data_IF_739753377142
#
_entry.id   IF_739753377142
#
_cell.length_a   1.000
_cell.length_b   1.000
_cell.length_c   1.000
_cell.angle_alpha   90.00
_cell.angle_beta   90.00
_cell.angle_gamma   90.00
#
_symmetry.space_group_name_H-M   'P 1'
#
loop_
_entity.id
_entity.type
_entity.pdbx_description
1 polymer ?
#
# COMPACT_ATOMS: atom_id res chain seq x y z
N UNK A 1 -13.50 22.81 -23.68
CA UNK A 1 -12.64 21.82 -22.37
C UNK A 1 -11.56 22.42 -21.96
N UNK A 2 -11.33 22.78 -20.62
CA UNK A 2 -9.84 23.22 -20.31
C UNK A 2 -9.02 21.63 -20.96
N UNK A 3 -7.81 22.21 -21.33
CA UNK A 3 -7.09 21.34 -21.78
C UNK A 3 -5.62 21.07 -20.70
N UNK A 4 -5.65 19.82 -19.74
CA UNK A 4 -4.00 19.99 -19.02
C UNK A 4 -2.84 20.20 -20.18
N UNK A 5 -1.97 20.53 -19.24
CA UNK A 5 -0.13 20.33 -19.89
C UNK A 5 -0.18 18.84 -19.79
N UNK A 6 1.21 18.33 -20.40
CA UNK A 6 1.82 16.97 -20.31
C UNK A 6 1.80 16.70 -18.81
N UNK A 7 2.34 17.87 -17.91
CA UNK A 7 3.04 17.28 -16.81
C UNK A 7 1.44 16.92 -15.61
N UNK A 8 0.63 17.75 -15.69
CA UNK A 8 -0.90 17.80 -15.07
C UNK A 8 -1.28 16.49 -15.58
N UNK A 9 -2.04 16.49 -17.06
CA UNK A 9 -1.78 14.44 -17.25
C UNK A 9 -1.33 13.64 -16.80
N UNK A 10 0.19 13.95 -16.50
CA UNK A 10 1.09 12.96 -15.85
C UNK A 10 0.30 12.72 -14.52
N UNK A 11 0.30 13.69 -14.18
CA UNK A 11 0.18 13.52 -12.76
C UNK A 11 -1.48 12.53 -12.64
N UNK A 12 -1.98 13.25 -13.42
CA UNK A 12 -3.74 12.31 -13.32
C UNK A 12 -3.79 10.97 -13.70
N UNK A 13 -2.50 10.53 -14.51
CA UNK A 13 -2.59 8.96 -14.73
C UNK A 13 -1.90 8.46 -13.41
N UNK A 14 -0.74 8.83 -12.92
CA UNK A 14 0.14 8.50 -11.81
C UNK A 14 -0.90 8.24 -10.50
N UNK A 15 -1.96 9.36 -10.31
CA UNK A 15 -2.73 9.54 -8.84
C UNK A 15 -3.40 8.04 -9.42
N UNK A 16 -4.36 7.67 -10.82
CA UNK A 16 -5.51 6.72 -10.91
C UNK A 16 -4.93 5.30 -10.61
N UNK A 17 -3.37 5.48 -10.89
CA UNK A 17 -2.83 3.94 -10.95
C UNK A 17 -2.00 3.97 -9.64
N UNK A 18 -2.32 4.98 -9.11
CA UNK A 18 -1.60 4.98 -6.96
C UNK A 18 -2.69 4.59 -6.89
N UNK A 19 -4.11 5.16 -6.94
CA UNK A 19 -5.20 5.74 -5.84
C UNK A 19 -6.27 4.12 -6.36
N UNK A 20 -6.23 3.83 -7.89
CA UNK A 20 -7.59 2.97 -8.34
C UNK A 20 -6.67 1.45 -8.58
N UNK A 21 -5.21 1.34 -8.80
CA UNK A 21 -5.48 -0.06 -9.44
C UNK A 21 -4.44 -0.58 -8.19
N UNK A 22 -3.27 0.45 -7.68
CA UNK A 22 -2.34 -0.37 -6.57
C UNK A 22 -3.19 -1.11 -5.26
N UNK A 23 -4.05 -0.43 -4.92
CA UNK A 23 -5.42 -1.07 -3.69
C UNK A 23 -5.73 -2.02 -4.18
N UNK A 24 -6.31 -2.55 -5.59
CA UNK A 24 -6.65 -4.12 -5.97
C UNK A 24 -5.31 -4.96 -5.91
N UNK A 25 -4.55 -4.62 -6.16
CA UNK A 25 -3.03 -5.63 -6.59
C UNK A 25 -2.75 -5.93 -4.45
N UNK A 26 -2.36 -4.57 -4.10
CA UNK A 26 -2.07 -5.16 -2.60
C UNK A 26 -3.11 -5.89 -1.27
N UNK A 27 -4.51 -6.03 -2.06
CA UNK A 27 -5.59 -6.40 -1.38
C UNK A 27 -5.64 -7.93 -1.53
N UNK A 28 -5.27 -8.05 -2.90
CA UNK A 28 -5.13 -9.40 -3.53
C UNK A 28 -4.03 -10.10 -3.02
N UNK A 29 -2.91 -9.71 -2.99
CA UNK A 29 -1.69 -10.28 -2.15
C UNK A 29 -2.01 -10.03 -0.48
N UNK A 30 -2.77 -9.72 -0.34
CA UNK A 30 -3.36 -9.07 1.65
C UNK A 30 -4.23 -10.26 1.82
N UNK A 31 -5.29 -10.61 0.83
CA UNK A 31 -6.20 -11.59 1.01
C UNK A 31 -5.52 -13.04 1.03
N UNK A 32 -4.57 -13.31 0.07
CA UNK A 32 -3.57 -14.55 -0.05
C UNK A 32 -2.74 -14.54 1.63
N UNK A 33 -2.13 -14.26 2.42
CA UNK A 33 -1.26 -13.81 3.16
C UNK A 33 -2.31 -13.97 4.41
N UNK A 34 -3.99 -13.15 4.56
CA UNK A 34 -5.10 -13.08 5.75
C UNK A 34 -6.29 -13.54 5.16
N UNK A 35 -6.17 -14.56 4.70
CA UNK A 35 -7.95 -15.24 3.87
C UNK A 35 -9.01 -14.49 4.89
N UNK A 36 -10.01 -13.99 4.02
CA UNK A 36 -10.94 -13.06 4.12
C UNK A 36 -11.78 -14.26 5.28
N UNK A 37 -11.78 -15.34 5.06
CA UNK A 37 -12.25 -16.19 6.10
C UNK A 37 -12.00 -16.35 7.57
N UNK A 38 -10.70 -16.21 7.47
CA UNK A 38 -9.83 -16.77 8.84
C UNK A 38 -8.68 -14.97 9.16
N UNK A 39 -9.46 -13.87 8.78
CA UNK A 39 -8.70 -12.52 8.91
C UNK A 39 -9.68 -12.02 10.73
N UNK A 40 -10.58 -12.56 11.14
CA UNK A 40 -11.14 -12.18 12.42
C UNK A 40 -10.12 -13.06 12.89
N UNK A 41 -9.56 -14.48 13.20
CA UNK A 41 -9.30 -15.20 14.06
C UNK A 41 -7.47 -14.98 13.73
N UNK A 42 -7.06 -14.32 12.83
CA UNK A 42 -5.61 -13.63 12.26
C UNK A 42 -5.60 -12.73 13.31
N UNK A 43 -6.39 -11.83 13.70
CA UNK A 43 -6.39 -10.45 14.11
C UNK A 43 -6.65 -10.40 15.53
N UNK A 44 -7.30 -11.78 16.02
CA UNK A 44 -7.53 -11.68 17.17
C UNK A 44 -6.52 -12.52 17.86
N UNK A 45 -5.81 -13.46 17.26
CA UNK A 45 -4.22 -13.80 17.37
C UNK A 45 -3.30 -12.93 17.88
N UNK A 46 -3.35 -11.90 16.79
CA UNK A 46 -2.59 -11.01 16.69
C UNK A 46 -2.75 -9.70 17.41
N UNK A 47 -3.29 -9.99 18.37
CA UNK A 47 -4.10 -8.93 19.44
C UNK A 47 -2.68 -8.14 20.01
N UNK A 48 -1.79 -8.74 21.25
CA UNK A 48 -1.22 -8.42 21.24
C UNK A 48 -0.35 -6.87 20.40
N UNK A 49 0.44 -7.57 19.34
CA UNK A 49 1.20 -6.94 18.28
C UNK A 49 0.41 -5.91 17.81
N UNK A 50 -1.26 -5.97 17.42
CA UNK A 50 -1.64 -5.05 17.05
C UNK A 50 -2.15 -3.49 18.10
N UNK A 51 -2.54 -3.98 19.41
CA UNK A 51 -2.26 -2.99 20.69
C UNK A 51 -0.32 -2.03 20.51
N UNK A 52 0.28 -2.89 20.20
CA UNK A 52 1.65 -2.16 20.44
C UNK A 52 1.34 -1.00 18.84
N UNK A 53 1.24 -1.82 17.73
CA UNK A 53 0.73 -1.08 16.73
C UNK A 53 -0.33 0.75 16.46
N UNK A 54 -0.86 -0.08 17.48
CA UNK A 54 -2.10 1.37 17.97
C UNK A 54 -1.66 2.38 18.72
N UNK A 55 0.10 2.16 19.40
CA UNK A 55 0.55 3.33 20.21
C UNK A 55 1.51 4.04 18.88
N UNK A 56 1.66 3.36 17.93
CA UNK A 56 2.86 3.98 17.31
C UNK A 56 2.70 4.57 15.86
N UNK A 57 1.78 3.69 15.07
CA UNK A 57 1.13 3.79 13.39
C UNK A 57 -0.30 3.72 13.03
N UNK A 58 -1.06 2.68 14.11
CA UNK A 58 -2.30 2.81 13.81
C UNK A 58 -3.79 3.70 14.49
N UNK A 59 -3.93 4.30 13.71
CA UNK A 59 -5.00 5.26 14.38
C UNK A 59 -6.31 5.10 14.89
N UNK A 60 -6.76 5.96 15.56
CA UNK A 60 -8.09 4.95 15.81
C UNK A 60 -9.03 4.61 15.15
N UNK A 61 -9.32 5.50 13.67
CA UNK A 61 -10.08 5.01 12.64
C UNK A 61 -9.84 3.59 12.09
N UNK A 62 -8.38 3.49 11.57
CA UNK A 62 -8.20 2.16 11.38
C UNK A 62 -8.10 1.27 12.50
N UNK A 63 -7.98 1.48 13.52
CA UNK A 63 -8.03 0.34 14.55
C UNK A 63 -9.80 -0.17 14.58
N UNK A 64 -10.64 0.88 14.02
CA UNK A 64 -12.10 -0.03 14.28
C UNK A 64 -12.51 -0.41 13.32
N UNK A 65 -11.42 -0.32 12.22
CA UNK A 65 -12.29 -1.55 11.00
C UNK A 65 -11.39 -2.89 11.34
N UNK A 66 -10.02 -3.22 12.28
CA UNK A 66 -9.32 -3.94 12.75
C UNK A 66 -10.04 -4.68 13.73
N UNK A 67 -10.51 -4.06 14.91
CA UNK A 67 -11.31 -4.56 15.48
C UNK A 67 -12.83 -3.59 15.94
N UNK A 68 -13.80 -4.04 14.90
CA UNK A 68 -15.02 -3.02 14.92
C UNK A 68 -15.99 -3.38 16.45
N UNK A 69 -16.72 -2.54 16.69
CA UNK A 69 -17.21 -2.73 18.07
C UNK A 69 -18.64 -3.96 17.27
N UNK A 70 -19.41 -3.91 15.99
CA UNK A 70 -19.94 -4.92 15.66
C UNK A 70 -19.93 -5.14 14.32
N UNK A 71 -19.75 -6.42 14.25
CA UNK A 71 -19.47 -7.23 12.62
C UNK A 71 -18.19 -7.92 12.96
N UNK A 72 -17.83 -8.16 11.57
CA UNK A 72 -16.46 -9.06 11.65
C UNK A 72 -15.59 -7.31 10.36
N UNK A 73 -13.74 -8.16 10.52
CA UNK A 73 -13.02 -7.00 10.13
C UNK A 73 -13.57 -7.74 8.64
N UNK A 74 -13.44 -6.50 7.45
CA UNK A 74 -13.06 -6.54 6.16
C UNK A 74 -12.44 -6.08 5.15
N UNK A 75 -11.41 -7.02 4.73
CA UNK A 75 -10.11 -6.36 4.09
C UNK A 75 -10.41 -5.81 2.84
N UNK A 76 -11.35 -4.82 2.18
CA UNK A 76 -11.96 -4.37 1.46
C UNK A 76 -12.13 -3.16 1.94
N UNK A 77 -12.26 -3.09 3.24
CA UNK A 77 -12.72 -1.42 3.81
C UNK A 77 -10.77 -1.28 4.35
N UNK A 78 -9.93 -1.53 4.13
CA UNK A 78 -8.69 -1.14 4.78
C UNK A 78 -8.13 -0.21 3.64
N UNK A 79 -7.16 0.30 3.76
CA UNK A 79 -6.37 1.38 2.83
C UNK A 79 -5.32 0.64 2.66
N UNK A 80 -4.30 1.12 1.47
CA UNK A 80 -3.26 0.61 1.43
C UNK A 80 -2.33 0.22 2.39
N UNK A 81 -2.10 1.58 2.96
CA UNK A 81 -1.33 1.99 4.43
C UNK A 81 -1.14 0.68 5.40
N UNK A 82 -2.59 0.52 5.90
CA UNK A 82 -2.97 -0.35 7.01
C UNK A 82 -2.86 -1.76 6.16
N UNK A 83 -2.58 -2.37 4.80
CA UNK A 83 -2.53 -3.39 4.34
C UNK A 83 -1.17 -3.73 4.87
N UNK A 84 -0.27 -2.75 4.22
CA UNK A 84 1.44 -3.03 4.20
C UNK A 84 1.16 -3.07 5.71
N UNK A 85 1.06 -2.02 6.49
CA UNK A 85 1.52 -2.25 8.01
C UNK A 85 1.16 -3.74 8.91
N UNK A 86 0.29 -4.11 8.49
CA UNK A 86 -0.43 -5.24 8.67
C UNK A 86 0.28 -7.00 7.99
N UNK A 87 0.58 -6.72 7.08
CA UNK A 87 1.78 -7.84 6.08
C UNK A 87 3.49 -7.58 6.56
N UNK A 88 3.59 -6.41 6.79
CA UNK A 88 4.97 -5.93 7.57
C UNK A 88 5.49 -6.75 9.13
N UNK A 89 4.39 -6.29 9.73
CA UNK A 89 4.51 -7.05 11.34
C UNK A 89 3.72 -7.86 11.45
N UNK A 90 2.88 -8.69 10.65
CA UNK A 90 2.33 -10.11 11.17
C UNK A 90 3.00 -11.31 10.35
N UNK A 91 3.33 -11.18 9.44
CA UNK A 91 3.72 -12.32 8.46
C UNK A 91 5.52 -12.32 8.15
N UNK A 92 5.73 -13.13 7.75
CA UNK A 92 7.56 -13.20 7.81
C UNK A 92 8.11 -12.61 6.43
N UNK A 93 7.06 -11.57 5.67
CA UNK A 93 7.93 -11.13 4.55
C UNK A 93 9.47 -10.22 4.80
N UNK A 94 9.79 -10.74 3.56
CA UNK A 94 11.74 -9.82 4.07
C UNK A 94 11.34 -8.29 3.60
N UNK A 95 11.72 -7.67 4.65
CA UNK A 95 12.54 -6.22 4.32
C UNK A 95 12.91 -6.02 3.14
N UNK A 96 12.70 -4.96 2.67
CA UNK A 96 13.53 -3.81 1.59
C UNK A 96 14.98 -4.43 2.20
N UNK A 97 16.68 -3.98 1.37
CA UNK A 97 17.82 -3.72 2.42
C UNK A 97 17.80 -2.44 2.87
N UNK A 98 16.76 -1.26 2.93
CA UNK A 98 17.04 -0.23 3.87
C UNK A 98 15.53 0.34 4.83
N UNK A 99 14.83 -0.98 4.57
CA UNK A 99 13.31 -0.72 5.44
C UNK A 99 12.39 -0.35 4.74
N UNK A 100 11.19 -0.52 4.93
CA UNK A 100 9.95 -0.41 4.60
C UNK A 100 9.65 1.18 3.91
N UNK A 101 10.39 2.01 4.74
CA UNK A 101 9.94 3.72 5.18
C UNK A 101 10.90 4.15 3.80
N UNK A 102 11.88 3.13 3.19
CA UNK A 102 13.08 4.35 1.93
C UNK A 102 12.48 3.26 0.43
N UNK A 103 13.08 4.31 -0.51
CA UNK A 103 12.62 3.88 -1.81
C UNK A 103 13.25 2.35 -1.88
N UNK A 104 12.56 1.48 -1.86
CA UNK A 104 13.56 0.00 -2.49
C UNK A 104 14.80 0.30 -3.63
N UNK A 105 15.81 -0.63 -3.96
CA UNK A 105 16.69 -0.57 -4.99
C UNK A 105 16.11 -1.15 -6.48
N UNK A 106 15.90 -0.91 -7.59
CA UNK A 106 15.35 -1.30 -8.67
C UNK A 106 15.71 -3.02 -9.00
N UNK A 107 16.76 -3.79 -8.13
CA UNK A 107 17.11 -4.91 -8.49
C UNK A 107 16.05 -5.56 -7.17
N UNK A 108 15.68 -4.89 -6.45
CA UNK A 108 15.03 -5.46 -5.20
C UNK A 108 13.18 -6.51 -5.72
N UNK A 109 13.32 -7.34 -6.56
CA UNK A 109 12.01 -7.96 -6.91
C UNK A 109 10.69 -9.06 -6.11
N UNK A 110 11.84 -8.95 -4.74
CA UNK A 110 10.44 -9.62 -3.80
C UNK A 110 9.24 -8.58 -3.11
N UNK A 111 8.19 -9.50 -3.12
CA UNK A 111 6.90 -8.59 -2.17
C UNK A 111 7.30 -7.73 -1.24
N UNK A 112 8.06 -8.02 -0.46
CA UNK A 112 8.52 -6.27 0.50
C UNK A 112 8.67 -5.52 -0.06
N UNK A 113 10.28 -5.58 -1.06
CA UNK A 113 10.27 -4.40 -1.81
C UNK A 113 8.97 -3.86 -2.16
N UNK A 114 8.49 -4.45 -3.29
CA UNK A 114 7.01 -4.34 -4.22
C UNK A 114 6.12 -3.59 -3.14
N UNK A 115 6.23 -4.13 -2.29
CA UNK A 115 5.29 -3.15 -0.91
C UNK A 115 5.54 -1.84 -0.81
N UNK A 116 6.83 -1.68 -0.41
CA UNK A 116 8.13 -0.44 -0.08
C UNK A 116 7.82 0.59 -0.82
N UNK A 117 7.69 -0.02 -2.57
CA UNK A 117 7.69 1.10 -3.66
C UNK A 117 6.78 1.57 -3.85
N UNK A 118 4.73 0.69 -3.50
CA UNK A 118 3.81 1.21 -3.65
C UNK A 118 3.74 2.29 -2.55
N UNK A 119 3.88 2.45 -1.44
CA UNK A 119 3.80 3.16 -0.43
C UNK A 119 4.75 4.35 -0.66
N UNK A 120 6.07 3.94 -0.95
CA UNK A 120 6.93 5.15 -1.34
C UNK A 120 6.00 6.29 -2.46
N UNK A 121 5.74 5.94 -3.54
CA UNK A 121 5.23 6.55 -4.51
C UNK A 121 3.62 7.67 -4.00
N UNK A 122 3.15 6.60 -3.71
CA UNK A 122 1.64 7.27 -2.83
C UNK A 122 1.89 8.26 -1.49
N UNK A 123 2.84 8.01 -0.91
CA UNK A 123 3.95 9.51 -0.01
C UNK A 123 3.99 10.61 -0.78
N UNK A 124 5.20 10.05 -2.06
CA UNK A 124 5.50 11.42 -2.67
C UNK A 124 4.41 11.83 -3.03
N UNK A 125 3.17 11.24 -3.83
CA UNK A 125 2.39 11.35 -4.18
C UNK A 125 1.32 12.86 -3.78
N UNK A 126 1.27 11.54 -2.10
CA UNK A 126 0.32 12.63 -1.33
C UNK A 126 1.04 13.79 -0.99
N UNK A 127 2.61 14.46 -1.08
CA UNK A 127 3.26 15.49 -0.49
C UNK A 127 3.59 16.44 -1.61
N UNK A 128 3.23 15.77 -2.74
CA UNK A 128 3.61 16.50 -3.92
C UNK A 128 2.52 18.11 -4.23
N UNK A 129 3.49 19.24 -3.94
CA UNK A 129 2.94 20.30 -3.70
C UNK A 129 2.43 20.60 -4.99
N UNK A 130 2.36 20.19 -6.40
CA UNK A 130 1.69 21.06 -7.45
C UNK A 130 1.05 19.55 -8.32
N UNK A 131 -0.02 20.05 -8.79
CA UNK A 131 -1.08 18.70 -9.55
C UNK A 131 0.07 18.59 -11.25
N UNK A 132 1.12 18.28 -11.21
CA UNK A 132 2.60 18.36 -12.27
C UNK A 132 3.83 17.46 -11.94
N UNK A 133 3.70 16.89 -12.81
CA UNK A 133 4.48 15.81 -12.92
C UNK A 133 5.59 15.26 -14.54
N UNK A 134 6.99 15.70 -13.86
CA UNK A 134 7.50 15.55 -15.55
C UNK A 134 7.94 14.75 -16.19
N UNK A 135 8.05 14.63 -17.51
CA UNK A 135 7.43 12.77 -17.93
C UNK A 135 8.75 12.10 -17.41
N UNK A 136 10.03 12.50 -17.06
CA UNK A 136 11.16 11.33 -16.46
C UNK A 136 10.88 11.15 -15.24
N UNK A 137 9.96 11.73 -14.36
CA UNK A 137 9.74 11.12 -12.97
C UNK A 137 8.20 10.36 -12.89
N UNK A 138 7.45 10.86 -13.80
CA UNK A 138 5.98 10.08 -14.38
C UNK A 138 6.37 8.44 -15.01
N UNK A 139 7.55 8.70 -15.75
CA UNK A 139 8.14 7.46 -16.71
C UNK A 139 8.58 6.48 -15.57
N UNK A 140 9.27 6.93 -14.63
CA UNK A 140 9.74 6.01 -13.60
C UNK A 140 9.04 5.17 -12.53
N UNK A 141 8.04 6.02 -12.09
CA UNK A 141 6.97 5.79 -11.17
C UNK A 141 5.83 4.87 -12.23
N UNK A 142 5.58 5.06 -13.28
CA UNK A 142 4.88 4.20 -13.79
C UNK A 142 5.02 3.31 -14.18
N UNK A 143 6.51 2.50 -14.60
CA UNK A 143 6.96 1.56 -14.29
C UNK A 143 7.10 0.91 -13.30
N UNK A 144 7.69 1.48 -12.63
CA UNK A 144 7.85 0.72 -11.15
C UNK A 144 6.68 0.02 -10.64
N UNK A 145 5.61 1.46 -10.40
CA UNK A 145 4.34 0.44 -10.37
C UNK A 145 3.28 0.10 -11.14
N UNK A 146 3.55 0.30 -12.43
CA UNK A 146 2.61 -0.80 -13.15
C UNK A 146 3.54 -2.34 -12.97
N UNK A 147 4.61 -2.49 -12.95
CA UNK A 147 6.00 -4.07 -12.95
C UNK A 147 4.80 -4.56 -11.65
N UNK A 148 5.31 -3.91 -10.54
CA UNK A 148 4.58 -4.41 -9.62
C UNK A 148 3.40 -4.81 -8.81
N UNK A 149 2.37 -3.85 -9.87
CA UNK A 149 0.90 -3.74 -9.68
C UNK A 149 0.04 -5.42 -10.37
N UNK A 150 1.47 -5.72 -11.34
CA UNK A 150 0.67 -7.42 -12.11
C UNK A 150 1.52 -8.27 -10.99
N UNK A 151 2.78 -8.11 -10.53
CA UNK A 151 3.51 -9.07 -9.49
C UNK A 151 2.97 -9.22 -8.58
N UNK A 152 2.12 -8.39 -7.64
CA UNK A 152 1.33 -8.70 -6.67
C UNK A 152 -0.13 -9.51 -6.75
N UNK A 153 -0.66 -9.30 -8.17
CA UNK A 153 -1.85 -10.28 -8.36
C UNK A 153 -1.23 -11.91 -8.21
N UNK A 154 -0.03 -12.32 -8.35
CA UNK A 154 -0.04 -13.65 -8.50
C UNK A 154 0.62 -13.86 -7.77
#
# INVERSE_FOLDING_TARGET
>A
MASLSEEEENYVRLALLLKGVTPRAVRTYFDREFPPTSLPSTLSTSHNTLLDLKKRIINQAQWNLLIPRNGVPDSKTFDVTLMICLIRNLTTINPPINGFDSLPLSIETTPGPDLARIKHYRNKLAHHDSNKIDTTNFDTAWKDISDVSVLLQF
#
